data_IF_406471578847
#
_entry.id   IF_406471578847
#
_cell.length_a   1.000
_cell.length_b   1.000
_cell.length_c   1.000
_cell.angle_alpha   90.00
_cell.angle_beta   90.00
_cell.angle_gamma   90.00
#
_symmetry.space_group_name_H-M   'P 1'
#
loop_
_entity.id
_entity.type
_entity.pdbx_description
1 polymer ?
#
# COMPACT_ATOMS: atom_id res chain seq x y z
N UNK A 1 -14.44 16.12 11.00
CA UNK A 1 -14.79 14.63 10.45
C UNK A 1 -13.62 14.70 9.11
N UNK A 2 -12.47 15.28 9.28
CA UNK A 2 -10.68 15.20 8.62
C UNK A 2 -10.37 13.86 9.51
N UNK A 3 -10.53 14.11 10.72
CA UNK A 3 -9.70 13.11 11.45
C UNK A 3 -10.07 11.51 11.15
N UNK A 4 -11.47 11.41 11.35
CA UNK A 4 -11.60 9.73 10.41
C UNK A 4 -10.61 9.20 9.72
N UNK A 5 -10.61 10.27 8.60
CA UNK A 5 -10.12 9.76 7.43
C UNK A 5 -8.42 9.13 7.63
N UNK A 6 -8.33 9.16 8.66
CA UNK A 6 -6.75 9.07 9.13
C UNK A 6 -7.15 7.49 9.53
N UNK A 7 -8.07 7.25 10.24
CA UNK A 7 -8.38 5.87 10.29
C UNK A 7 -7.35 4.45 9.65
N UNK A 8 -7.81 4.80 8.06
CA UNK A 8 -7.45 3.87 7.54
C UNK A 8 -6.45 3.49 7.01
N UNK A 9 -5.44 4.60 7.53
CA UNK A 9 -3.81 4.43 7.17
C UNK A 9 -3.64 3.80 8.97
N UNK A 10 -3.96 4.16 10.07
CA UNK A 10 -3.71 3.78 11.40
C UNK A 10 -4.05 1.92 11.41
N UNK A 11 -4.78 1.41 10.21
CA UNK A 11 -4.88 0.03 10.45
C UNK A 11 -4.45 -0.56 9.16
N UNK A 12 -3.31 -0.19 8.12
CA UNK A 12 -3.40 -0.46 7.05
C UNK A 12 -1.54 -0.89 7.38
N UNK A 13 -1.05 0.02 7.62
CA UNK A 13 0.10 -0.17 8.71
C UNK A 13 0.47 -1.01 9.83
N UNK A 14 -0.21 -1.08 10.86
CA UNK A 14 -0.10 -2.26 11.97
C UNK A 14 -0.21 -3.88 10.80
N UNK A 15 -0.78 -3.79 9.75
CA UNK A 15 -1.53 -4.81 9.09
C UNK A 15 -0.47 -5.78 7.97
N UNK A 16 0.29 -4.24 7.15
CA UNK A 16 1.37 -4.47 6.50
C UNK A 16 2.67 -5.25 7.76
N UNK A 17 2.80 -4.64 8.76
CA UNK A 17 3.93 -4.73 9.63
C UNK A 17 3.96 -6.20 9.93
N UNK A 18 2.33 -6.90 10.27
CA UNK A 18 2.43 -8.24 11.23
C UNK A 18 2.20 -9.04 9.85
N UNK A 19 1.71 -8.78 8.72
CA UNK A 19 2.42 -9.62 7.53
C UNK A 19 3.77 -9.91 7.02
N UNK A 20 4.69 -8.95 6.83
CA UNK A 20 5.37 -8.59 6.46
C UNK A 20 7.04 -9.07 7.65
N UNK A 21 6.53 -8.61 9.29
CA UNK A 21 7.76 -9.41 9.71
C UNK A 21 7.33 -11.00 10.55
N UNK A 22 6.17 -11.00 10.54
CA UNK A 22 5.52 -12.44 10.92
C UNK A 22 5.46 -13.80 10.22
N UNK A 23 4.69 -13.67 9.22
CA UNK A 23 4.49 -14.25 8.17
C UNK A 23 5.51 -14.55 7.33
N UNK A 24 5.65 -13.25 6.24
CA UNK A 24 6.91 -13.23 5.46
C UNK A 24 8.19 -13.56 5.85
N UNK A 25 8.88 -13.03 6.90
CA UNK A 25 9.98 -13.66 7.56
C UNK A 25 10.06 -15.25 7.85
N UNK A 26 8.77 -15.76 8.63
CA UNK A 26 8.61 -17.19 9.09
C UNK A 26 8.71 -18.32 7.98
N UNK A 27 7.67 -17.78 6.81
CA UNK A 27 7.50 -18.87 5.52
C UNK A 27 8.92 -18.99 4.82
N UNK A 28 9.34 -17.53 4.83
CA UNK A 28 10.03 -16.87 3.30
C UNK A 28 9.32 -16.35 2.56
N UNK A 29 9.82 -15.67 1.48
CA UNK A 29 9.39 -15.14 -0.06
C UNK A 29 9.39 -15.20 -1.26
N UNK A 30 7.97 -16.23 -1.72
CA UNK A 30 8.69 -16.97 -3.17
C UNK A 30 9.01 -15.96 -4.61
N UNK A 31 9.66 -16.14 -5.36
CA UNK A 31 10.03 -15.11 -6.14
C UNK A 31 8.59 -14.22 -6.92
N UNK A 32 7.69 -14.80 -7.25
CA UNK A 32 6.61 -13.97 -7.43
C UNK A 32 6.40 -12.73 -6.68
N UNK A 33 6.25 -13.18 -5.47
CA UNK A 33 5.88 -12.03 -4.09
C UNK A 33 7.07 -11.04 -4.11
N UNK A 34 8.77 -11.77 -4.37
CA UNK A 34 9.61 -10.66 -4.33
C UNK A 34 9.33 -9.57 -5.35
N UNK A 35 8.83 -10.17 -6.25
CA UNK A 35 8.63 -8.45 -7.83
C UNK A 35 7.09 -8.37 -7.01
N UNK A 36 5.94 -9.14 -6.90
CA UNK A 36 4.65 -8.65 -6.88
C UNK A 36 4.50 -7.59 -6.04
N UNK A 37 4.89 -7.80 -4.82
CA UNK A 37 5.25 -6.66 -3.69
C UNK A 37 5.50 -5.55 -3.69
N UNK A 38 7.00 -5.63 -4.49
CA UNK A 38 7.62 -3.79 -4.98
C UNK A 38 6.52 -3.45 -6.21
N UNK A 39 6.12 -3.85 -6.87
CA UNK A 39 5.33 -3.51 -7.72
C UNK A 39 3.71 -2.84 -7.54
N UNK A 40 3.25 -3.97 -6.64
CA UNK A 40 2.10 -3.21 -5.31
C UNK A 40 2.29 -1.83 -5.17
N UNK A 41 3.58 -1.59 -4.30
CA UNK A 41 3.97 -0.32 -3.26
C UNK A 41 4.09 0.14 -4.09
N UNK A 42 4.63 0.24 -5.33
CA UNK A 42 5.08 1.27 -6.34
C UNK A 42 3.84 1.86 -6.86
N UNK A 43 2.38 1.14 -7.00
CA UNK A 43 1.32 1.06 -7.54
C UNK A 43 0.87 2.14 -6.41
N UNK A 44 0.92 2.25 -5.11
CA UNK A 44 0.73 3.04 -3.98
C UNK A 44 1.52 4.60 -3.99
N UNK A 45 2.72 4.11 -4.43
CA UNK A 45 3.84 5.54 -4.28
C UNK A 45 2.96 6.61 -5.52
N UNK A 46 2.90 5.67 -6.70
CA UNK A 46 2.10 6.66 -7.66
C UNK A 46 0.83 6.84 -7.34
N UNK A 47 -0.06 6.39 -7.12
CA UNK A 47 -1.09 6.98 -6.34
C UNK A 47 -0.61 8.60 -5.27
N UNK A 48 -0.22 8.08 -4.49
CA UNK A 48 -0.22 9.27 -3.04
C UNK A 48 1.01 10.76 -3.77
N UNK A 49 1.74 9.83 -4.78
CA UNK A 49 2.89 11.06 -5.34
C UNK A 49 1.51 12.13 -5.82
N UNK A 50 0.17 12.32 -6.16
CA UNK A 50 -0.69 12.82 -6.72
C UNK A 50 -1.36 14.14 -5.75
N UNK A 51 -1.73 13.90 -4.93
CA UNK A 51 -2.27 13.97 -3.51
C UNK A 51 -1.31 14.84 -2.59
N UNK A 52 0.70 14.71 -2.67
CA UNK A 52 1.47 14.87 -1.87
C UNK A 52 2.41 15.96 -3.00
N UNK A 53 1.64 16.06 -3.98
CA UNK A 53 3.27 17.20 -4.88
C UNK A 53 2.00 17.65 -5.50
N UNK A 54 1.27 17.47 -5.68
CA UNK A 54 0.13 18.63 -6.69
C UNK A 54 -1.08 19.26 -6.09
N UNK A 55 -1.41 20.62 -6.24
CA UNK A 55 -2.53 20.69 -5.30
C UNK A 55 -3.81 20.44 -5.94
N UNK A 56 -4.72 20.52 -5.42
CA UNK A 56 -5.67 19.69 -6.08
C UNK A 56 -6.48 20.44 -7.31
N UNK A 57 -6.77 19.83 -8.33
CA UNK A 57 -7.32 19.98 -9.18
C UNK A 57 -8.28 18.97 -10.27
N UNK A 58 -9.39 19.75 -10.84
CA UNK A 58 -9.99 17.96 -11.69
C UNK A 58 -9.13 17.13 -12.27
N UNK A 59 -8.26 17.66 -13.16
CA UNK A 59 -7.07 16.68 -13.86
C UNK A 59 -6.78 15.99 -12.74
N UNK A 60 -5.90 16.19 -12.06
CA UNK A 60 -4.95 15.45 -10.62
C UNK A 60 -6.34 14.82 -10.70
N UNK A 61 -7.30 14.94 -10.39
CA UNK A 61 -8.64 14.18 -9.59
C UNK A 61 -8.67 12.59 -10.35
N UNK A 62 -8.59 12.84 -11.39
CA UNK A 62 -9.27 12.30 -12.19
C UNK A 62 -8.00 10.94 -12.79
N UNK A 63 -6.83 11.45 -12.79
CA UNK A 63 -5.47 10.87 -12.98
C UNK A 63 -5.10 9.93 -11.15
N UNK A 64 -5.15 10.70 -10.62
CA UNK A 64 -5.90 10.03 -9.38
C UNK A 64 -6.81 8.19 -8.94
N UNK A 65 -7.69 8.90 -9.16
CA UNK A 65 -9.07 8.16 -9.10
C UNK A 65 -8.31 6.62 -9.95
N UNK A 66 -7.70 7.48 -11.68
CA UNK A 66 -7.16 5.82 -12.67
C UNK A 66 -5.58 5.50 -11.60
N UNK A 67 -5.62 6.12 -10.94
CA UNK A 67 -4.26 5.26 -9.98
C UNK A 67 -5.29 4.45 -9.45
N UNK A 68 -5.70 4.90 -8.59
CA UNK A 68 -6.13 4.58 -7.61
C UNK A 68 -6.67 2.84 -8.07
N UNK A 69 -7.43 2.61 -9.03
CA UNK A 69 -8.52 1.91 -9.54
C UNK A 69 -7.38 0.59 -10.04
N UNK A 70 -6.38 1.41 -10.39
CA UNK A 70 -5.66 0.11 -11.15
C UNK A 70 -5.02 -0.31 -9.93
N UNK A 71 -4.16 0.36 -8.82
CA UNK A 71 -3.71 -0.16 -7.76
C UNK A 71 -4.60 -0.72 -7.00
N UNK A 72 -5.87 -0.68 -6.60
CA UNK A 72 -6.99 -1.82 -6.28
C UNK A 72 -6.87 -3.12 -7.19
N UNK A 73 -6.71 -2.86 -8.36
CA UNK A 73 -6.64 -3.77 -9.18
C UNK A 73 -5.77 -4.81 -9.05
N UNK A 74 -4.13 -4.22 -8.87
CA UNK A 74 -3.45 -4.78 -8.83
C UNK A 74 -2.99 -5.76 -7.53
N UNK A 75 -3.63 -5.27 -6.00
CA UNK A 75 -2.99 -5.81 -5.28
C UNK A 75 -4.37 -6.87 -5.55
N UNK A 76 -5.36 -7.33 -6.04
CA UNK A 76 -6.25 -8.57 -6.53
C UNK A 76 -5.53 -9.60 -7.00
N UNK A 77 -4.57 -9.44 -8.07
CA UNK A 77 -3.96 -10.55 -8.49
C UNK A 77 -2.94 -11.46 -7.32
N UNK A 78 -2.92 -11.19 -6.20
CA UNK A 78 -2.00 -11.94 -5.56
C UNK A 78 -3.13 -13.09 -5.07
N UNK A 79 -4.35 -12.90 -4.72
CA UNK A 79 -5.39 -13.99 -4.44
C UNK A 79 -5.13 -14.79 -5.13
N UNK A 80 -5.16 -14.71 -6.33
CA UNK A 80 -5.09 -16.24 -7.31
C UNK A 80 -4.01 -16.94 -6.68
N UNK A 81 -3.04 -16.71 -6.05
CA UNK A 81 -1.62 -17.93 -5.73
C UNK A 81 -1.92 -17.98 -4.05
N UNK A 82 -2.12 -16.81 -3.30
CA UNK A 82 -1.88 -16.78 -2.14
C UNK A 82 -2.95 -17.97 -1.69
N UNK A 83 -4.14 -18.30 -2.13
CA UNK A 83 -5.08 -19.34 -1.96
C UNK A 83 -4.38 -20.70 -1.77
N UNK A 84 -2.96 -20.78 -2.64
CA UNK A 84 -2.61 -22.15 -2.76
C UNK A 84 -1.08 -22.04 -1.46
N UNK A 85 -0.95 -21.31 -0.94
CA UNK A 85 0.62 -20.48 0.03
C UNK A 85 0.38 -20.62 1.10
N UNK A 86 -0.44 -19.33 1.66
CA UNK A 86 -0.60 -18.40 2.93
C UNK A 86 -1.54 -19.31 4.17
N UNK A 87 -1.41 -19.71 4.98
CA UNK A 87 -2.47 -20.63 6.06
C UNK A 87 -3.61 -19.37 6.04
N UNK A 88 -4.61 -20.02 6.86
CA UNK A 88 -5.68 -19.18 6.83
C UNK A 88 -5.44 -17.80 7.94
N UNK A 89 -4.65 -17.74 8.57
CA UNK A 89 -4.56 -16.80 9.40
C UNK A 89 -3.99 -15.71 8.80
N UNK A 90 -2.59 -15.81 7.17
CA UNK A 90 -2.44 -15.35 6.96
C UNK A 90 -3.12 -14.53 5.78
N UNK A 91 -3.90 -14.90 5.39
CA UNK A 91 -4.66 -15.31 3.93
C UNK A 91 -6.18 -14.05 4.83
N UNK A 92 -6.64 -14.19 5.94
CA UNK A 92 -7.24 -13.19 6.93
C UNK A 92 -6.54 -11.54 7.08
N UNK A 93 -5.02 -11.84 7.08
CA UNK A 93 -4.54 -10.62 7.08
C UNK A 93 -4.90 -9.99 5.73
N UNK A 94 -4.27 -10.88 4.60
CA UNK A 94 -4.43 -10.46 3.54
C UNK A 94 -5.81 -10.14 2.93
N UNK A 95 -7.64 -10.46 3.39
CA UNK A 95 -8.14 -9.79 3.03
C UNK A 95 -8.67 -8.57 3.89
N UNK A 96 -7.40 -8.81 4.89
CA UNK A 96 -8.27 -7.18 5.97
C UNK A 96 -7.75 -6.13 4.92
N UNK A 97 -6.14 -6.24 4.21
CA UNK A 97 -5.68 -5.47 3.54
C UNK A 97 -6.32 -4.99 2.37
N UNK A 98 -6.80 -5.75 1.57
CA UNK A 98 -7.50 -5.83 0.78
C UNK A 98 -8.93 -5.31 0.69
N UNK A 99 -9.40 -5.15 1.55
CA UNK A 99 -10.32 -4.49 1.55
C UNK A 99 -10.40 -3.03 2.34
N UNK A 100 -9.52 -2.55 3.21
CA UNK A 100 -9.05 -1.37 3.66
C UNK A 100 -8.21 -0.66 2.76
N UNK A 101 -7.78 -1.41 1.82
CA UNK A 101 -7.05 -0.79 0.49
C UNK A 101 -7.86 0.40 -0.06
N UNK A 102 -8.52 0.17 -0.89
CA UNK A 102 -9.63 1.29 -0.98
C UNK A 102 -10.10 2.53 -0.51
N UNK A 103 -10.31 1.80 0.33
CA UNK A 103 -10.36 2.54 1.89
C UNK A 103 -9.62 3.64 2.35
N UNK A 104 -8.47 3.22 1.95
CA UNK A 104 -7.53 4.41 2.09
C UNK A 104 -7.18 5.35 1.39
N UNK A 105 -7.17 4.65 0.13
CA UNK A 105 -6.82 5.52 -1.13
C UNK A 105 -8.30 6.59 -1.10
N UNK A 106 -9.24 5.87 -0.88
CA UNK A 106 -10.66 6.90 -0.74
C UNK A 106 -10.47 8.52 0.23
N UNK A 107 -9.50 7.92 1.78
CA UNK A 107 -9.34 8.57 2.45
C UNK A 107 -8.13 9.88 2.34
N UNK A 108 -7.34 9.08 1.67
CA UNK A 108 -6.14 9.63 1.05
C UNK A 108 -6.70 11.41 -0.16
N UNK A 109 -7.55 11.05 -0.76
CA UNK A 109 -8.52 11.87 -1.85
C UNK A 109 -9.18 12.55 -1.02
N UNK A 110 -9.87 12.39 -0.20
CA UNK A 110 -10.92 13.09 0.65
C UNK A 110 -10.05 14.15 1.92
N UNK A 111 -9.04 13.81 1.99
CA UNK A 111 -7.79 14.42 2.85
C UNK A 111 -7.17 15.22 2.13
N UNK A 112 -6.81 15.34 0.61
CA UNK A 112 -6.19 15.93 -0.45
C UNK A 112 -7.17 17.34 -0.53
N UNK A 113 -8.12 17.58 -0.40
CA UNK A 113 -9.63 17.99 -1.22
C UNK A 113 -9.38 18.62 0.17
N UNK A 114 -8.91 19.00 1.45
CA UNK A 114 -9.48 19.74 2.47
C UNK A 114 -8.24 20.71 2.45
N UNK A 115 -7.36 20.55 1.49
CA UNK A 115 -6.04 21.02 1.33
C UNK A 115 -5.17 22.16 2.80
N UNK A 116 -5.71 21.26 4.03
CA UNK A 116 -5.10 21.68 4.92
C UNK A 116 -3.32 21.56 4.85
N UNK A 117 -2.95 22.30 6.00
CA UNK A 117 -1.25 22.31 5.50
C UNK A 117 -0.69 20.86 6.56
N UNK A 118 -1.07 20.42 7.55
CA UNK A 118 -0.90 19.57 8.18
C UNK A 118 -0.91 18.27 7.63
N UNK A 119 -2.39 18.21 6.65
CA UNK A 119 -2.51 17.24 5.41
C UNK A 119 -1.70 16.67 4.84
N UNK A 120 -1.53 17.76 3.94
CA UNK A 120 -0.27 17.49 3.04
C UNK A 120 0.89 16.58 3.48
N UNK A 121 1.55 17.14 4.42
CA UNK A 121 2.58 16.77 5.57
C UNK A 121 2.64 15.47 6.12
N UNK A 122 1.03 15.26 6.28
CA UNK A 122 0.57 13.83 6.76
C UNK A 122 1.10 12.99 5.22
N UNK A 123 0.38 13.51 4.41
CA UNK A 123 0.34 12.97 2.98
C UNK A 123 1.94 12.41 2.67
N UNK A 124 2.91 13.51 2.67
CA UNK A 124 4.10 13.45 2.11
C UNK A 124 4.33 12.28 2.77
N UNK A 125 4.37 12.49 4.27
CA UNK A 125 4.95 11.14 5.36
C UNK A 125 4.28 9.75 4.97
N UNK A 126 3.41 9.53 4.68
CA UNK A 126 2.68 8.36 4.22
C UNK A 126 3.62 7.82 2.99
N UNK A 127 3.58 8.99 1.53
CA UNK A 127 4.36 8.72 0.65
C UNK A 127 5.72 8.29 0.88
N UNK A 128 6.81 8.95 1.46
CA UNK A 128 8.06 8.30 1.90
C UNK A 128 7.85 7.55 2.67
N UNK A 129 7.12 6.78 3.22
CA UNK A 129 7.17 5.70 3.87
C UNK A 129 6.85 4.71 2.98
N UNK A 130 5.96 4.74 1.91
CA UNK A 130 5.83 3.93 0.89
C UNK A 130 6.93 3.66 0.37
N UNK A 131 8.21 4.80 -0.03
CA UNK A 131 8.73 4.71 -1.19
C UNK A 131 10.08 4.03 -0.10
N UNK A 132 10.16 4.19 1.21
CA UNK A 132 11.26 3.70 1.88
C UNK A 132 10.81 2.34 1.96
N UNK A 133 9.35 1.65 2.32
CA UNK A 133 9.49 0.60 2.73
C UNK A 133 9.18 -0.08 1.18
N UNK A 134 9.02 -0.04 -0.11
CA UNK A 134 9.54 -0.29 -1.21
C UNK A 134 10.98 -0.47 -1.68
N UNK A 135 11.52 0.01 -1.42
CA UNK A 135 13.14 -0.18 -1.34
C UNK A 135 13.54 -0.98 0.12
N UNK A 136 12.98 -1.08 1.06
CA UNK A 136 13.36 -2.08 1.84
C UNK A 136 12.96 -3.66 1.35
N UNK A 137 11.92 -3.85 0.95
CA UNK A 137 11.02 -5.18 0.45
C UNK A 137 11.89 -5.31 -0.70
N UNK A 138 12.63 -4.45 -1.62
CA UNK A 138 13.21 -4.77 -2.71
C UNK A 138 14.68 -5.30 -2.69
N UNK A 139 15.25 -4.69 -1.24
CA UNK A 139 16.87 -4.67 -1.11
C UNK A 139 16.49 -5.90 -0.04
N UNK A 140 15.65 -6.27 0.61
CA UNK A 140 15.82 -7.29 1.78
C UNK A 140 15.69 -8.68 1.36
N UNK A 141 14.27 -8.69 0.23
CA UNK A 141 14.12 -9.90 -0.20
C UNK A 141 14.90 -10.24 -1.36
N UNK A 142 15.13 -9.16 -2.40
CA UNK A 142 15.88 -9.39 -3.25
C UNK A 142 17.60 -9.79 -3.17
N UNK A 143 18.22 -9.03 -2.34
CA UNK A 143 19.83 -9.23 -2.39
C UNK A 143 20.00 -9.38 -0.95
N UNK A 144 19.19 -9.58 -0.05
CA UNK A 144 20.30 -9.68 1.40
C UNK A 144 19.74 -11.24 1.93
N UNK A 145 18.32 -11.50 1.91
CA UNK A 145 17.69 -12.96 1.92
C UNK A 145 18.06 -13.68 0.57
N UNK A 146 19.17 -14.63 0.82
CA UNK A 146 19.30 -15.87 -0.65
C UNK A 146 18.18 -16.59 -0.10
N UNK A 147 17.78 -16.70 -2.03
CA UNK A 147 16.37 -18.16 -1.81
C UNK A 147 17.47 -19.04 -1.19
N UNK A 148 16.79 -20.24 -0.20
CA UNK A 148 17.19 -20.96 -0.19
C UNK A 148 16.43 -22.19 -1.00
#
# INVERSE_FOLDING_TARGET
MTTLWLIPFLIQMPLILFDEWFFHRKRGLPKWEKIGHPLDTLSVVLCLSIPSLFPYSPAFLNLYIILSVISCLMVTKDEWVHKHHCPAAEHWIHAMLFLNHPILLTAAGFLWISSLSWVTHFLQIQWLLAIFFMFYQTIYWNFYVNDQ
#
